data_IF_683340844348
#
_entry.id   IF_683340844348
#
_cell.length_a   1.000
_cell.length_b   1.000
_cell.length_c   1.000
_cell.angle_alpha   90.00
_cell.angle_beta   90.00
_cell.angle_gamma   90.00
#
_symmetry.space_group_name_H-M   'P 1'
#
loop_
_entity.id
_entity.type
_entity.pdbx_description
1 polymer ?
#
# COMPACT_ATOMS: atom_id res chain seq x y z
N UNK A 1 15.04 -25.76 -11.67
CA UNK A 1 14.24 -25.90 -10.12
C UNK A 1 12.96 -25.04 -10.23
N UNK A 2 11.89 -26.52 -10.29
CA UNK A 2 10.39 -25.86 -9.84
C UNK A 2 10.43 -25.05 -8.70
N UNK A 3 9.71 -23.67 -8.99
CA UNK A 3 9.58 -22.84 -7.88
C UNK A 3 8.17 -23.32 -7.20
N UNK A 4 8.21 -23.67 -6.21
CA UNK A 4 7.21 -24.11 -4.89
C UNK A 4 6.62 -22.94 -4.01
N UNK A 5 5.54 -22.22 -4.65
CA UNK A 5 5.04 -21.58 -3.48
C UNK A 5 4.82 -22.17 -2.13
N UNK A 6 4.78 -21.27 -1.19
CA UNK A 6 4.26 -21.70 -0.07
C UNK A 6 2.91 -21.90 0.81
N UNK A 7 2.19 -22.52 1.39
CA UNK A 7 0.44 -22.89 1.70
C UNK A 7 0.25 -21.29 2.28
N UNK A 8 -1.12 -21.06 1.09
CA UNK A 8 -1.32 -19.58 2.02
C UNK A 8 -1.78 -19.83 3.33
N UNK A 9 -2.12 -20.29 4.31
CA UNK A 9 -2.27 -20.52 5.40
C UNK A 9 -1.28 -19.92 6.41
N UNK A 10 -0.04 -20.46 5.79
CA UNK A 10 1.10 -19.77 6.47
C UNK A 10 1.82 -18.56 6.19
N UNK A 11 1.32 -17.80 4.71
CA UNK A 11 1.37 -16.97 4.21
C UNK A 11 0.33 -15.76 5.22
N UNK A 12 -0.55 -16.51 5.60
CA UNK A 12 -1.91 -15.39 6.51
C UNK A 12 -1.23 -15.74 7.93
N UNK A 13 -0.63 -16.33 8.23
CA UNK A 13 0.02 -16.18 9.43
C UNK A 13 1.16 -15.44 9.56
N UNK A 14 2.05 -14.74 9.38
CA UNK A 14 2.98 -14.57 8.50
C UNK A 14 2.89 -12.59 8.82
N UNK A 15 1.49 -12.66 7.65
CA UNK A 15 1.31 -11.16 7.55
C UNK A 15 0.60 -10.87 9.07
N UNK A 16 -0.04 -11.69 10.01
CA UNK A 16 -1.16 -11.27 11.18
C UNK A 16 0.24 -11.46 12.23
N UNK A 17 1.52 -12.04 12.27
CA UNK A 17 2.64 -11.77 12.75
C UNK A 17 3.15 -9.97 12.43
N UNK A 18 2.90 -9.60 11.44
CA UNK A 18 3.81 -8.26 11.34
C UNK A 18 4.84 -8.31 10.22
N UNK A 19 4.93 -9.31 9.75
CA UNK A 19 6.00 -9.97 8.92
C UNK A 19 5.82 -9.44 7.65
N UNK A 20 6.70 -8.83 6.82
CA UNK A 20 6.97 -8.62 5.28
C UNK A 20 7.16 -10.50 4.48
N UNK A 21 5.80 -10.73 3.45
CA UNK A 21 5.82 -11.41 2.66
C UNK A 21 6.05 -11.39 0.60
N UNK A 22 6.33 -11.85 0.31
CA UNK A 22 6.71 -11.57 -0.93
C UNK A 22 5.42 -12.33 -1.72
N UNK A 23 4.70 -11.58 -2.60
CA UNK A 23 3.10 -11.51 -3.13
C UNK A 23 3.58 -11.85 -4.73
N UNK A 24 3.67 -12.65 -5.82
CA UNK A 24 3.46 -12.94 -7.18
C UNK A 24 2.18 -12.75 -7.55
N UNK A 25 1.94 -11.83 -8.76
CA UNK A 25 0.80 -12.01 -9.55
C UNK A 25 1.21 -12.93 -11.17
N UNK A 26 -0.05 -12.85 -11.30
CA UNK A 26 -0.02 -14.27 -12.75
C UNK A 26 1.12 -13.70 -13.96
N UNK A 27 1.83 -14.80 -14.24
CA UNK A 27 2.59 -14.73 -15.42
C UNK A 27 1.85 -13.87 -16.63
N UNK A 28 0.58 -14.02 -16.85
CA UNK A 28 -0.59 -12.91 -17.98
C UNK A 28 -0.71 -11.53 -17.78
N UNK A 29 -0.10 -11.24 -16.60
CA UNK A 29 -0.47 -9.62 -15.89
C UNK A 29 1.06 -9.04 -15.93
N UNK A 30 1.39 -8.65 -14.76
CA UNK A 30 2.76 -7.96 -14.82
C UNK A 30 4.05 -8.92 -14.62
N UNK A 31 3.76 -9.96 -13.67
CA UNK A 31 4.80 -11.25 -13.99
C UNK A 31 6.00 -11.10 -12.46
N UNK A 32 5.06 -9.67 -11.49
CA UNK A 32 6.48 -8.92 -10.88
C UNK A 32 5.76 -9.76 -9.11
N UNK A 33 7.21 -9.35 -8.61
CA UNK A 33 7.23 -9.79 -6.82
C UNK A 33 7.45 -8.59 -6.13
N UNK A 34 5.79 -8.63 -5.33
CA UNK A 34 5.62 -7.18 -4.42
C UNK A 34 6.11 -7.44 -2.57
N UNK A 35 6.45 -6.40 -2.09
CA UNK A 35 6.59 -6.81 -0.90
C UNK A 35 5.64 -6.54 0.31
N UNK A 36 4.95 -6.86 0.59
CA UNK A 36 3.44 -6.91 1.18
C UNK A 36 3.23 -7.04 2.91
N UNK A 37 2.88 -6.31 3.48
CA UNK A 37 2.50 -6.38 4.98
C UNK A 37 1.37 -5.81 5.09
N UNK A 38 0.61 -5.83 6.41
CA UNK A 38 -0.62 -5.20 6.79
C UNK A 38 -0.14 -3.98 7.19
N UNK A 39 -1.03 -2.72 7.16
CA UNK A 39 -1.12 -1.53 7.07
C UNK A 39 -0.79 -1.01 8.49
N UNK A 40 -1.42 -2.15 9.64
CA UNK A 40 -1.18 -2.09 11.42
C UNK A 40 0.70 -2.26 11.37
N UNK A 41 1.23 -2.70 10.73
CA UNK A 41 2.42 -3.04 10.94
C UNK A 41 3.65 -2.19 10.05
N UNK A 42 3.33 -1.63 9.43
CA UNK A 42 4.00 -0.67 8.24
C UNK A 42 5.20 0.34 9.31
N UNK A 43 5.66 -0.04 10.21
CA UNK A 43 6.73 -0.22 10.93
C UNK A 43 7.97 0.93 9.97
N UNK A 44 8.59 1.87 10.63
CA UNK A 44 9.87 2.29 9.81
C UNK A 44 11.22 1.36 9.01
N UNK A 45 10.94 0.59 10.34
CA UNK A 45 11.89 -0.99 9.27
C UNK A 45 11.07 -1.67 8.18
N UNK A 46 10.33 -1.75 8.14
CA UNK A 46 9.36 -2.53 7.28
C UNK A 46 9.11 -1.59 5.90
N UNK A 47 9.24 -0.51 5.96
CA UNK A 47 9.00 0.35 4.78
C UNK A 47 10.14 0.80 4.73
N UNK A 48 11.62 0.81 5.33
CA UNK A 48 12.62 0.62 5.07
C UNK A 48 13.49 -0.18 4.19
N UNK A 49 12.60 -1.84 4.61
CA UNK A 49 13.13 -2.74 3.81
C UNK A 49 12.15 -2.26 2.41
N UNK A 50 11.00 -2.60 2.24
CA UNK A 50 10.44 -2.14 0.93
C UNK A 50 11.33 -1.41 0.32
N UNK A 51 11.70 0.20 0.57
CA UNK A 51 12.38 0.93 -0.05
C UNK A 51 13.52 0.49 -0.19
N UNK A 52 14.36 -0.01 0.34
CA UNK A 52 15.92 -0.58 0.01
C UNK A 52 15.74 -1.69 -0.86
N UNK A 53 15.04 -2.96 -0.89
CA UNK A 53 15.33 -4.33 -1.06
C UNK A 53 14.55 -4.22 -2.18
N UNK A 54 13.35 -4.05 -2.54
CA UNK A 54 12.15 -4.04 -3.26
C UNK A 54 12.26 -2.76 -4.18
N UNK A 55 12.59 -1.69 -4.00
CA UNK A 55 12.90 -0.85 -4.43
C UNK A 55 11.94 0.22 -5.41
N UNK A 56 10.64 -0.44 -5.71
CA UNK A 56 9.40 -0.01 -6.17
C UNK A 56 9.05 1.03 -5.35
N UNK A 57 7.66 1.72 -6.22
CA UNK A 57 7.04 2.19 -5.03
C UNK A 57 6.30 2.13 -4.03
N UNK A 58 6.28 2.57 -3.39
CA UNK A 58 5.28 1.82 -2.23
C UNK A 58 3.98 2.32 -2.23
N UNK A 59 3.16 1.49 -2.33
CA UNK A 59 1.63 1.51 -2.49
C UNK A 59 0.86 0.94 -0.98
N UNK A 60 -0.17 1.70 -1.27
CA UNK A 60 -1.46 1.51 0.39
C UNK A 60 -2.31 1.44 -0.41
N UNK A 61 -2.81 -0.44 -0.93
CA UNK A 61 -4.26 -0.77 -1.13
C UNK A 61 -5.16 -0.33 0.22
N UNK A 62 -5.93 0.51 -0.33
CA UNK A 62 -7.05 0.39 0.98
C UNK A 62 -8.86 0.60 0.47
N UNK A 63 -9.85 0.39 1.12
CA UNK A 63 -10.79 -0.14 0.89
C UNK A 63 -11.73 1.16 0.49
N UNK A 64 -12.69 1.32 0.05
CA UNK A 64 -13.57 2.31 -0.72
C UNK A 64 -13.53 3.18 0.46
N UNK A 65 -13.99 2.80 1.71
CA UNK A 65 -14.56 3.71 2.36
C UNK A 65 -13.56 4.11 3.15
N UNK A 66 -12.68 3.94 3.65
CA UNK A 66 -11.25 4.64 3.83
C UNK A 66 -10.92 5.43 2.73
N UNK A 67 -10.58 5.30 1.26
CA UNK A 67 -10.50 6.30 0.36
C UNK A 67 -11.86 7.42 -0.05
N UNK A 68 -12.50 7.28 0.89
CA UNK A 68 -13.75 8.25 0.81
C UNK A 68 -13.81 9.11 1.89
N UNK A 69 -13.71 8.37 3.43
CA UNK A 69 -13.11 9.17 4.38
C UNK A 69 -12.32 10.16 4.16
N UNK A 70 -11.30 9.68 3.82
CA UNK A 70 -10.18 10.88 3.66
C UNK A 70 -10.03 11.73 2.25
N UNK A 71 -11.53 11.55 1.43
CA UNK A 71 -11.75 12.36 0.45
C UNK A 71 -10.47 12.09 -0.74
N UNK A 72 -9.90 10.95 -1.11
CA UNK A 72 -8.86 10.80 -1.86
C UNK A 72 -9.57 10.53 -3.58
N UNK A 73 -9.19 11.50 -3.98
CA UNK A 73 -9.82 11.36 -5.66
C UNK A 73 -8.97 10.60 -6.42
N UNK A 74 -9.34 10.02 -7.92
CA UNK A 74 -8.15 9.53 -8.49
C UNK A 74 -6.74 10.13 -8.70
N UNK A 75 -5.72 9.85 -8.71
CA UNK A 75 -4.01 10.64 -9.22
C UNK A 75 -4.47 11.80 -10.46
N UNK A 76 -5.06 10.77 -11.58
CA UNK A 76 -5.42 11.51 -12.79
C UNK A 76 -6.85 11.41 -12.99
N UNK A 77 -7.47 12.16 -14.44
CA UNK A 77 -8.55 12.30 -14.95
C UNK A 77 -8.69 11.05 -15.79
N UNK A 78 -7.60 10.72 -16.66
CA UNK A 78 -7.99 9.75 -17.89
C UNK A 78 -6.92 8.68 -17.55
N UNK A 79 -7.53 7.80 -16.90
CA UNK A 79 -5.79 6.51 -16.42
C UNK A 79 -5.80 6.02 -18.12
N UNK A 80 -4.61 5.89 -18.31
CA UNK A 80 -3.82 5.35 -19.55
C UNK A 80 -2.95 4.03 -19.61
N UNK A 81 -2.99 3.93 -18.44
CA UNK A 81 -2.03 2.42 -17.94
C UNK A 81 -2.25 1.48 -18.23
N UNK A 82 -1.62 0.58 -18.84
CA UNK A 82 -2.58 -0.51 -19.12
C UNK A 82 -2.74 -1.43 -18.53
N UNK A 83 -2.59 -1.51 -16.89
CA UNK A 83 -3.82 -2.43 -16.10
C UNK A 83 -5.04 -1.88 -15.45
N UNK A 84 -4.92 -0.17 -16.29
CA UNK A 84 -5.86 0.96 -15.44
C UNK A 84 -5.95 0.49 -13.74
N UNK A 85 -4.44 0.68 -13.42
CA UNK A 85 -4.23 0.78 -11.56
C UNK A 85 -4.68 1.82 -11.07
N UNK A 86 -5.39 1.63 -9.95
CA UNK A 86 -6.57 2.34 -9.60
C UNK A 86 -6.09 3.49 -8.43
N UNK A 87 -4.73 3.86 -9.06
CA UNK A 87 -3.81 5.27 -7.81
C UNK A 87 -5.02 6.41 -7.82
N UNK A 88 -4.87 6.76 -6.46
CA UNK A 88 -5.63 8.01 -5.92
C UNK A 88 -4.46 9.01 -5.46
N UNK A 89 -4.78 10.15 -5.26
CA UNK A 89 -4.11 11.39 -4.82
C UNK A 89 -3.32 10.77 -3.78
N UNK A 90 -1.81 10.71 -3.85
CA UNK A 90 -0.48 10.65 -3.31
C UNK A 90 -0.58 11.37 -1.79
N UNK A 91 -0.41 10.73 -0.86
CA UNK A 91 -0.81 11.61 0.55
C UNK A 91 0.39 11.48 1.67
N UNK A 92 0.91 12.29 2.24
CA UNK A 92 1.62 12.90 3.58
C UNK A 92 0.82 13.24 4.67
N UNK A 93 1.17 12.15 6.29
CA UNK A 93 0.73 12.73 7.20
C UNK A 93 1.22 14.09 7.53
N UNK A 94 0.64 14.82 8.27
CA UNK A 94 0.79 16.66 7.93
C UNK A 94 1.76 16.79 8.70
N UNK A 95 2.33 15.90 10.11
CA UNK A 95 3.40 15.98 10.68
C UNK A 95 4.69 15.01 10.52
N UNK A 96 4.60 14.86 9.48
CA UNK A 96 5.78 13.74 9.08
C UNK A 96 6.76 14.74 8.00
N UNK A 97 6.96 15.66 8.45
CA UNK A 97 8.22 16.79 7.96
C UNK A 97 7.83 16.83 6.61
N UNK A 98 9.09 16.21 5.96
CA UNK A 98 8.94 16.15 4.53
C UNK A 98 8.43 14.93 3.56
N UNK A 99 7.61 13.98 4.61
CA UNK A 99 7.16 12.83 4.01
C UNK A 99 8.27 11.70 3.11
N UNK A 100 8.92 11.72 2.38
CA UNK A 100 9.93 11.13 1.99
C UNK A 100 10.61 9.78 2.82
N UNK A 101 10.68 9.91 4.14
CA UNK A 101 11.67 9.18 4.77
C UNK A 101 10.60 7.82 4.94
N UNK A 102 11.39 6.38 5.15
CA UNK A 102 10.55 5.26 5.78
C UNK A 102 9.45 5.75 6.98
N UNK A 103 10.37 6.70 8.00
CA UNK A 103 9.22 6.82 9.04
C UNK A 103 8.43 7.50 9.06
N UNK A 104 8.62 8.75 7.81
CA UNK A 104 7.60 9.76 7.50
C UNK A 104 6.42 8.54 6.87
N UNK A 105 6.74 7.82 6.02
CA UNK A 105 6.13 6.86 5.33
C UNK A 105 4.86 6.02 6.19
N UNK A 106 5.97 5.72 7.02
CA UNK A 106 5.02 4.31 7.81
C UNK A 106 4.13 5.70 8.69
N UNK A 107 4.63 6.84 9.45
CA UNK A 107 3.84 7.41 10.56
C UNK A 107 2.79 7.50 9.30
N UNK A 108 2.60 8.07 7.94
CA UNK A 108 1.22 7.91 7.15
C UNK A 108 0.55 7.04 6.80
N UNK A 109 1.05 5.85 6.80
CA UNK A 109 0.26 4.79 6.51
C UNK A 109 -0.62 4.27 7.85
N UNK A 110 0.26 4.04 8.93
CA UNK A 110 -0.70 4.07 10.52
C UNK A 110 -1.33 4.91 10.88
N UNK A 111 -0.96 6.07 10.12
CA UNK A 111 -2.73 7.19 10.73
C UNK A 111 -3.63 7.35 9.69
N UNK A 112 -3.01 6.95 8.35
CA UNK A 112 -4.86 6.65 7.39
C UNK A 112 -5.59 5.07 8.27
N UNK A 113 -5.09 4.65 8.50
CA UNK A 113 -5.72 3.50 9.28
C UNK A 113 -6.33 3.69 10.82
N UNK A 114 -6.24 4.97 11.15
CA UNK A 114 -6.79 4.88 12.59
C UNK A 114 -8.24 5.25 12.55
N UNK A 115 -8.99 5.02 13.43
CA UNK A 115 -10.58 5.57 13.53
C UNK A 115 -10.44 6.70 13.76
N UNK A 116 -11.16 7.52 12.84
CA UNK A 116 -11.28 9.13 13.21
C UNK A 116 -10.10 9.65 12.16
N UNK A 117 -9.41 9.25 11.27
CA UNK A 117 -8.64 10.31 10.59
C UNK A 117 -9.15 10.74 9.34
N UNK A 118 -8.93 12.16 9.34
CA UNK A 118 -9.67 12.56 8.45
C UNK A 118 -8.72 13.59 7.59
N UNK A 119 -9.64 13.92 6.63
CA UNK A 119 -8.77 14.46 4.90
C UNK A 119 -7.48 15.55 5.37
N UNK A 120 -8.22 16.47 6.50
CA UNK A 120 -6.96 17.24 6.87
C UNK A 120 -6.17 16.70 7.53
N UNK A 121 -5.90 15.78 7.61
CA UNK A 121 -4.89 15.29 8.68
C UNK A 121 -3.59 14.81 7.28
N UNK A 122 -3.79 15.31 6.35
CA UNK A 122 -3.21 14.77 5.10
C UNK A 122 -3.16 15.16 4.32
N UNK A 123 -1.39 16.14 4.04
CA UNK A 123 -1.20 17.13 2.95
C UNK A 123 -0.43 16.05 1.34
N UNK A 124 -1.35 16.83 0.18
CA UNK A 124 -1.46 16.23 -1.23
C UNK A 124 -0.99 17.20 -2.03
N UNK A 125 0.07 16.69 -3.20
CA UNK A 125 0.45 15.21 -3.61
C UNK A 125 1.82 14.96 -1.68
N UNK A 126 1.89 13.32 -1.96
CA UNK A 126 2.52 13.01 -0.84
C UNK A 126 3.79 12.02 -2.00
N UNK A 127 4.12 11.17 -0.63
CA UNK A 127 5.27 9.93 -0.98
C UNK A 127 4.70 8.60 -0.79
N UNK A 128 3.47 8.40 -0.66
CA UNK A 128 2.80 7.15 -0.14
C UNK A 128 1.67 7.15 -1.14
N UNK A 129 1.47 6.30 -1.81
CA UNK A 129 0.55 6.26 -2.94
C UNK A 129 -0.41 5.27 -2.64
N UNK A 130 -1.85 5.53 -2.17
CA UNK A 130 -2.61 4.98 -2.05
C UNK A 130 -3.46 4.07 -3.40
N UNK A 131 -4.24 3.06 -3.32
CA UNK A 131 -4.63 2.56 -4.21
C UNK A 131 -6.04 1.61 -3.74
N UNK A 132 -7.10 2.56 -4.57
CA UNK A 132 -8.23 2.03 -4.11
C UNK A 132 -8.29 0.41 -4.30
N UNK A 133 -8.52 -0.37 -3.51
CA UNK A 133 -8.94 -2.30 -3.76
C UNK A 133 -10.35 -2.19 -4.35
N UNK A 134 -10.48 -2.87 -5.76
CA UNK A 134 -11.47 -3.83 -5.45
C UNK A 134 -12.34 -4.03 -4.28
N UNK A 135 -13.85 -4.22 -4.40
CA UNK A 135 -14.65 -4.87 -3.46
C UNK A 135 -14.74 -6.34 -3.39
N UNK A 136 -14.26 -6.99 -2.17
CA UNK A 136 -14.07 -8.07 -1.98
C UNK A 136 -12.46 -8.45 -2.44
N UNK A 137 -12.06 -7.90 -3.03
CA UNK A 137 -10.44 -8.07 -3.86
C UNK A 137 -10.71 -9.09 -4.77
N UNK A 138 -10.05 -10.30 -4.74
CA UNK A 138 -10.38 -11.47 -5.52
C UNK A 138 -11.18 -12.69 -5.60
N UNK A 139 -12.14 -12.50 -4.18
CA UNK A 139 -13.25 -13.19 -3.98
C UNK A 139 -14.85 -13.17 -4.76
N UNK A 140 -14.56 -12.14 -5.68
CA UNK A 140 -15.68 -11.67 -6.53
C UNK A 140 -15.90 -12.73 -7.70
#
# INVERSE_FOLDING_TARGET
MEFKFDPIEDILEEIRQGHIVIMQDAESRENEGDYICAAEFATPENVNRMASEAKGVICMPMSEEIAESLYLGPMIRHNTDNHQTAFLESIDYKDSGTGVSAAARSMTALEAIKDGAKPEDFRRPGHLSPLKARRWGVLE
#
